data_IF_003361658224
#
_entry.id   IF_003361658224
#
_cell.length_a   1.000
_cell.length_b   1.000
_cell.length_c   1.000
_cell.angle_alpha   90.00
_cell.angle_beta   90.00
_cell.angle_gamma   90.00
#
_symmetry.space_group_name_H-M   'P 1'
#
loop_
_entity.id
_entity.type
_entity.pdbx_description
1 polymer ?
#
# COMPACT_ATOMS: atom_id res chain seq x y z
N UNK A 1 2.25 -31.29 -9.32
CA UNK A 1 3.59 -30.08 -8.79
C UNK A 1 4.70 -31.58 -8.27
N UNK A 2 5.72 -31.96 -8.67
CA UNK A 2 6.74 -32.81 -7.71
C UNK A 2 7.31 -31.76 -6.62
N UNK A 3 7.54 -32.71 -5.54
CA UNK A 3 7.64 -32.13 -4.57
C UNK A 3 9.43 -31.36 -4.09
N UNK A 4 10.03 -32.23 -5.08
CA UNK A 4 11.01 -31.57 -5.28
C UNK A 4 11.60 -30.36 -6.21
N UNK A 5 10.43 -30.00 -7.22
CA UNK A 5 10.15 -28.87 -7.95
C UNK A 5 9.26 -27.77 -6.63
N UNK A 6 8.39 -28.07 -5.86
CA UNK A 6 8.44 -27.49 -5.09
C UNK A 6 9.34 -27.27 -3.66
N UNK A 7 10.00 -28.26 -3.51
CA UNK A 7 11.34 -27.64 -2.55
C UNK A 7 12.17 -26.83 -3.30
N UNK A 8 12.50 -26.79 -4.42
CA UNK A 8 13.42 -25.62 -4.82
C UNK A 8 12.84 -24.33 -5.33
N UNK A 9 11.75 -24.44 -5.82
CA UNK A 9 10.95 -22.77 -6.24
C UNK A 9 10.67 -22.34 -4.55
N UNK A 10 10.54 -22.70 -3.59
CA UNK A 10 10.36 -22.02 -2.50
C UNK A 10 11.90 -22.23 -1.45
N UNK A 11 12.46 -23.05 -1.61
CA UNK A 11 13.60 -23.14 -0.37
C UNK A 11 14.63 -22.10 -1.48
N UNK A 12 14.88 -22.19 -2.59
CA UNK A 12 15.91 -21.54 -3.39
C UNK A 12 15.68 -19.97 -2.48
N UNK A 13 14.70 -19.52 -2.71
CA UNK A 13 14.23 -17.60 -2.91
C UNK A 13 14.49 -18.25 -1.27
N UNK A 14 14.19 -18.98 -0.33
CA UNK A 14 14.45 -18.77 1.04
C UNK A 14 15.42 -18.74 1.69
N UNK A 15 16.47 -20.00 1.12
CA UNK A 15 18.14 -19.63 1.65
C UNK A 15 18.70 -18.72 1.11
N UNK A 16 18.30 -17.73 0.03
CA UNK A 16 18.90 -16.52 -0.71
C UNK A 16 18.87 -15.29 0.26
N UNK A 17 17.32 -15.37 0.45
CA UNK A 17 16.63 -14.50 1.53
C UNK A 17 17.44 -14.34 3.00
N UNK A 18 17.42 -15.31 3.56
CA UNK A 18 18.56 -15.63 4.72
C UNK A 18 19.45 -15.11 4.53
N UNK A 19 20.40 -15.85 3.50
CA UNK A 19 21.50 -15.30 3.43
C UNK A 19 22.20 -13.84 2.69
N UNK A 20 21.05 -12.62 2.63
CA UNK A 20 20.93 -11.69 2.55
C UNK A 20 20.96 -10.67 4.01
N UNK A 21 19.66 -11.19 4.68
CA UNK A 21 19.59 -10.91 5.66
C UNK A 21 20.85 -11.43 6.76
N UNK A 22 21.41 -12.35 6.57
CA UNK A 22 22.82 -12.41 7.28
C UNK A 22 23.47 -11.80 7.16
N UNK A 23 24.01 -11.42 5.94
CA UNK A 23 25.07 -10.26 5.12
C UNK A 23 24.37 -9.03 5.96
N UNK A 24 23.14 -8.28 5.96
CA UNK A 24 23.09 -7.38 6.08
C UNK A 24 23.35 -7.39 7.43
N UNK A 25 23.21 -7.87 8.29
CA UNK A 25 23.59 -8.13 10.10
C UNK A 25 24.69 -8.31 10.59
N UNK A 26 25.87 -8.58 9.45
CA UNK A 26 27.13 -8.43 9.44
C UNK A 26 27.55 -7.42 9.27
N UNK A 27 27.34 -6.94 7.79
CA UNK A 27 27.84 -5.72 6.95
C UNK A 27 27.72 -4.48 7.99
N UNK A 28 26.32 -4.71 8.20
CA UNK A 28 25.82 -3.16 9.23
C UNK A 28 26.70 -2.75 10.28
N UNK A 29 27.44 -3.78 11.10
CA UNK A 29 28.29 -3.59 12.02
C UNK A 29 29.39 -3.20 11.88
N UNK A 30 29.84 -3.69 10.81
CA UNK A 30 31.23 -3.45 10.24
C UNK A 30 31.22 -1.66 9.41
N UNK A 31 30.05 -1.08 8.56
CA UNK A 31 29.98 -0.43 7.82
C UNK A 31 29.16 1.38 8.86
N UNK A 32 29.21 0.90 10.38
CA UNK A 32 28.76 2.12 11.35
C UNK A 32 27.28 2.20 11.60
N UNK A 33 26.57 1.35 10.63
CA UNK A 33 25.13 0.95 10.47
C UNK A 33 24.51 0.41 12.41
N UNK A 34 24.51 1.07 13.26
CA UNK A 34 23.47 0.63 14.53
C UNK A 34 22.41 0.57 14.84
N UNK A 35 21.78 -0.06 15.28
CA UNK A 35 22.05 -1.00 15.99
C UNK A 35 21.86 -2.28 14.43
N UNK A 36 22.92 -2.94 14.62
CA UNK A 36 22.82 -3.98 13.18
C UNK A 36 21.54 -5.01 13.07
N UNK A 37 21.05 -5.23 14.12
CA UNK A 37 19.55 -6.24 14.54
C UNK A 37 18.66 -5.35 13.83
N UNK A 38 18.34 -3.90 13.82
CA UNK A 38 17.11 -3.46 13.15
C UNK A 38 17.73 -2.93 11.67
N UNK A 39 18.94 -3.29 11.21
CA UNK A 39 18.77 -3.65 9.56
C UNK A 39 18.79 -4.80 8.84
N UNK A 40 19.21 -6.02 9.99
CA UNK A 40 18.32 -7.41 9.90
C UNK A 40 17.13 -7.64 10.10
N UNK A 41 16.44 -6.56 11.12
CA UNK A 41 14.32 -6.88 10.96
C UNK A 41 14.35 -6.56 9.42
N UNK A 42 14.44 -5.43 9.51
CA UNK A 42 14.33 -4.46 7.90
C UNK A 42 13.95 -5.70 6.87
N UNK A 43 15.38 -6.14 6.59
CA UNK A 43 15.92 -6.57 5.53
C UNK A 43 14.70 -8.13 5.31
N UNK A 44 14.87 -8.54 6.73
CA UNK A 44 14.34 -9.80 6.76
C UNK A 44 12.58 -9.45 6.26
N UNK A 45 11.83 -8.58 6.63
CA UNK A 45 10.33 -8.56 7.11
C UNK A 45 9.94 -7.65 5.53
N UNK A 46 10.66 -7.16 4.89
CA UNK A 46 10.69 -6.73 3.63
C UNK A 46 9.57 -7.11 2.70
N UNK A 47 9.60 -8.75 2.58
CA UNK A 47 9.18 -9.15 2.05
C UNK A 47 7.36 -9.62 2.32
N UNK A 48 7.13 -9.31 3.39
CA UNK A 48 5.97 -8.83 4.34
C UNK A 48 4.79 -8.42 3.97
N UNK A 49 5.84 -7.01 3.12
CA UNK A 49 5.10 -5.70 2.85
C UNK A 49 3.89 -6.90 1.04
N UNK A 50 4.59 -7.30 0.48
CA UNK A 50 4.16 -8.12 -0.45
C UNK A 50 3.33 -8.96 -0.63
N UNK A 51 3.33 -9.29 0.41
CA UNK A 51 2.33 -10.61 1.58
C UNK A 51 0.98 -9.65 1.60
N UNK A 52 0.90 -8.51 2.35
CA UNK A 52 0.28 -7.70 2.75
C UNK A 52 -0.93 -7.36 2.08
N UNK A 53 0.18 -6.57 0.71
CA UNK A 53 -0.27 -6.09 -0.49
C UNK A 53 -1.66 -7.14 -0.88
N UNK A 54 -0.88 -8.57 -1.52
CA UNK A 54 -1.66 -9.52 -1.87
C UNK A 54 -2.98 -10.06 -1.04
N UNK A 55 -2.89 -9.51 0.33
CA UNK A 55 -3.87 -9.85 1.43
C UNK A 55 -5.10 -8.91 1.24
N UNK A 56 -4.96 -7.30 1.15
CA UNK A 56 -5.33 -6.34 0.93
C UNK A 56 -6.04 -6.21 -0.89
N UNK A 57 -5.44 -6.39 -1.62
CA UNK A 57 -6.42 -6.74 -2.91
C UNK A 57 -7.13 -8.13 -2.72
N UNK A 58 -6.81 -8.86 -2.09
CA UNK A 58 -7.66 -10.34 -1.72
C UNK A 58 -9.11 -9.55 -1.33
N UNK A 59 -9.23 -8.73 -0.16
CA UNK A 59 -10.31 -8.47 0.63
C UNK A 59 -11.39 -7.64 -0.31
N UNK A 60 -10.71 -6.88 -1.14
CA UNK A 60 -11.47 -6.32 -1.97
C UNK A 60 -12.10 -6.63 -3.14
N UNK A 61 -11.76 -8.37 -3.57
CA UNK A 61 -12.70 -9.20 -3.95
C UNK A 61 -14.30 -9.13 -3.22
N UNK A 62 -13.76 -9.10 -2.41
CA UNK A 62 -15.71 -9.37 -1.31
C UNK A 62 -16.14 -8.03 -0.74
N UNK A 63 -15.75 -7.09 -1.20
CA UNK A 63 -16.00 -5.93 -1.07
C UNK A 63 -16.83 -5.26 -1.55
N UNK A 64 -18.59 -5.28 -0.76
CA UNK A 64 -19.81 -4.58 -1.14
C UNK A 64 -20.04 -3.23 -1.18
N UNK A 65 -19.88 -2.29 -2.14
CA UNK A 65 -19.81 -1.12 -2.08
C UNK A 65 -21.25 -1.08 -1.45
N UNK A 66 -22.47 -1.33 -1.47
CA UNK A 66 -23.91 -0.83 -1.46
C UNK A 66 -23.72 -1.00 0.39
N UNK A 67 -23.12 -1.86 0.79
CA UNK A 67 -22.86 -1.95 2.07
C UNK A 67 -22.46 -1.16 3.55
N UNK A 68 -20.64 -0.15 2.18
CA UNK A 68 -20.05 0.53 2.84
C UNK A 68 -20.77 1.90 3.45
N UNK A 69 -20.78 2.38 4.51
CA UNK A 69 -20.94 3.89 4.82
C UNK A 69 -20.24 4.72 4.26
N UNK A 70 -19.37 4.72 3.69
CA UNK A 70 -18.29 5.95 3.29
C UNK A 70 -18.36 5.42 1.98
N UNK A 71 -18.90 4.76 0.79
CA UNK A 71 -19.47 4.19 -0.55
C UNK A 71 -19.21 5.73 -1.43
N UNK A 72 -20.46 6.85 -0.51
CA UNK A 72 -20.18 8.49 -1.22
C UNK A 72 -19.65 9.25 -0.80
N UNK A 73 -18.70 8.84 0.30
CA UNK A 73 -18.00 10.10 1.08
C UNK A 73 -16.48 9.37 0.30
N UNK A 74 -15.98 9.86 -0.12
CA UNK A 74 -14.35 9.85 -0.49
C UNK A 74 -13.40 10.23 0.60
N UNK A 75 -13.96 11.16 1.70
CA UNK A 75 -13.04 10.97 3.12
C UNK A 75 -13.80 11.76 4.24
N UNK A 76 -13.45 11.54 5.93
CA UNK A 76 -14.31 11.60 6.89
C UNK A 76 -14.02 13.00 7.11
N UNK A 77 -14.68 13.98 7.00
CA UNK A 77 -15.33 15.20 6.91
C UNK A 77 -15.54 15.55 8.44
N UNK A 78 -15.17 16.23 9.52
CA UNK A 78 -15.35 16.60 10.41
C UNK A 78 -16.17 17.51 9.85
N UNK A 79 -17.84 17.64 10.99
CA UNK A 79 -18.61 17.90 10.85
C UNK A 79 -18.42 19.47 10.80
N UNK A 80 -18.13 20.34 11.54
CA UNK A 80 -17.58 21.46 11.35
C UNK A 80 -16.94 22.17 10.40
N UNK A 81 -16.71 21.00 9.57
CA UNK A 81 -15.72 21.76 8.05
C UNK A 81 -16.75 20.72 7.00
N UNK A 82 -17.97 20.30 6.97
CA UNK A 82 -18.38 19.39 5.94
C UNK A 82 -18.90 21.06 4.97
N UNK A 83 -19.16 21.54 5.22
CA UNK A 83 -19.73 23.02 4.10
C UNK A 83 -18.08 24.15 3.38
N UNK A 84 -16.82 23.90 4.21
CA UNK A 84 -16.01 24.13 3.83
C UNK A 84 -15.11 23.71 1.95
N UNK A 85 -16.00 22.45 2.19
CA UNK A 85 -15.13 21.53 1.25
C UNK A 85 -16.12 20.87 -0.34
N UNK A 86 -16.43 22.09 -0.77
CA UNK A 86 -17.56 21.01 -2.36
C UNK A 86 -16.52 20.43 -3.21
N UNK A 87 -16.57 18.79 -2.65
CA UNK A 87 -15.64 18.34 -3.73
C UNK A 87 -17.00 17.66 -4.72
N UNK A 88 -16.60 17.30 -6.05
CA UNK A 88 -17.21 16.58 -6.50
C UNK A 88 -16.94 15.51 -6.17
N UNK A 89 -17.78 14.32 -6.05
CA UNK A 89 -17.58 12.82 -5.74
C UNK A 89 -17.59 11.87 -6.68
N UNK A 90 -17.00 10.42 -6.21
CA UNK A 90 -16.82 9.95 -7.64
C UNK A 90 -17.16 9.04 -8.44
N UNK A 91 -17.64 9.94 -9.80
CA UNK A 91 -18.66 9.44 -10.68
C UNK A 91 -19.25 10.64 -10.89
N UNK A 92 -18.97 12.14 -10.64
CA UNK A 92 -19.49 13.23 -11.15
C UNK A 92 -19.37 13.39 -12.18
N UNK A 93 -19.99 13.28 -13.22
CA UNK A 93 -19.74 13.84 -15.07
C UNK A 93 -20.02 15.41 -15.40
N UNK A 94 -19.79 16.50 -14.40
CA UNK A 94 -20.44 17.62 -14.27
C UNK A 94 -18.77 18.22 -14.91
N UNK A 95 -19.30 18.72 -15.96
CA UNK A 95 -18.33 19.60 -16.47
C UNK A 95 -17.67 20.84 -15.21
N UNK A 96 -16.48 20.87 -14.78
CA UNK A 96 -16.26 22.25 -14.29
C UNK A 96 -16.64 22.90 -14.48
N UNK A 97 -16.95 24.16 -13.97
CA UNK A 97 -17.17 25.37 -14.72
C UNK A 97 -15.75 25.89 -15.40
N UNK A 98 -15.80 25.92 -16.80
CA UNK A 98 -14.85 25.89 -17.58
C UNK A 98 -15.86 27.15 -18.13
N UNK A 99 -15.15 28.57 -17.03
CA UNK A 99 -14.77 30.36 -17.62
C UNK A 99 -15.68 30.75 -18.74
N UNK A 100 -16.05 31.92 -18.14
CA UNK A 100 -16.02 32.79 -19.14
C UNK A 100 -17.88 33.29 -19.67
N UNK A 101 -18.47 33.89 -19.79
CA UNK A 101 -18.74 35.19 -20.78
C UNK A 101 -20.05 36.37 -19.81
N UNK A 102 -19.39 37.81 -20.44
CA UNK A 102 -20.24 37.78 -20.04
C UNK A 102 -20.32 40.07 -19.26
N UNK A 103 -19.05 40.51 -20.51
CA UNK A 103 -19.02 41.87 -20.60
C UNK A 103 -20.42 42.40 -20.54
N UNK A 104 -21.01 43.31 -20.01
CA UNK A 104 -21.78 44.54 -20.50
C UNK A 104 -21.97 45.25 -19.32
N UNK A 105 -21.71 46.83 -19.72
CA UNK A 105 -21.75 48.22 -18.87
C UNK A 105 -20.71 48.89 -18.22
#
# INVERSE_FOLDING_TARGET
MSTLLLAAIVGIPLAWHLGLTAVAYYDAGRVGLEPPRKWAAITFCIPLIGFFIYLFERSELSYDPESDPYRDNNFNIHPSRADDTPLPSRGDDRLSPADEDGDDE
#
